data_IF_818420342829
#
_entry.id   IF_818420342829
#
_cell.length_a   1.000
_cell.length_b   1.000
_cell.length_c   1.000
_cell.angle_alpha   90.00
_cell.angle_beta   90.00
_cell.angle_gamma   90.00
#
_symmetry.space_group_name_H-M   'P 1'
#
loop_
_entity.id
_entity.type
_entity.pdbx_description
1 polymer ?
#
# COMPACT_ATOMS: atom_id res chain seq x y z
N UNK A 1 36.95 -50.23 -43.68
CA UNK A 1 37.40 -49.73 -42.04
C UNK A 1 38.52 -50.32 -41.43
N UNK A 2 39.38 -49.60 -41.88
CA UNK A 2 40.75 -49.41 -41.76
C UNK A 2 41.51 -48.43 -41.73
N UNK A 3 41.28 -47.38 -41.46
CA UNK A 3 41.66 -45.97 -40.91
C UNK A 3 41.54 -45.04 -39.66
N UNK A 4 40.39 -45.65 -38.80
CA UNK A 4 40.18 -44.89 -37.45
C UNK A 4 40.84 -45.77 -36.18
N UNK A 5 41.42 -46.93 -36.13
CA UNK A 5 42.05 -47.44 -35.58
C UNK A 5 43.52 -46.20 -34.55
N UNK A 6 44.16 -45.71 -35.49
CA UNK A 6 45.31 -45.14 -35.02
C UNK A 6 44.77 -43.75 -34.16
N UNK A 7 43.20 -43.26 -34.35
CA UNK A 7 43.54 -41.73 -33.52
C UNK A 7 42.68 -42.45 -32.12
N UNK A 8 42.06 -43.28 -31.86
CA UNK A 8 41.77 -43.80 -30.62
C UNK A 8 43.08 -44.45 -29.81
N UNK A 9 43.68 -44.78 -30.61
CA UNK A 9 45.13 -45.09 -29.67
C UNK A 9 45.96 -43.46 -28.89
N UNK A 10 45.91 -42.58 -29.84
CA UNK A 10 46.37 -41.51 -29.59
C UNK A 10 45.81 -40.53 -28.71
N UNK A 11 44.66 -40.59 -28.73
CA UNK A 11 44.06 -40.16 -27.81
C UNK A 11 44.06 -40.46 -25.94
N UNK A 12 44.21 -42.11 -25.83
CA UNK A 12 44.09 -42.61 -24.64
C UNK A 12 45.69 -42.13 -24.55
N UNK A 13 46.69 -42.11 -25.00
CA UNK A 13 48.52 -41.91 -24.47
C UNK A 13 48.19 -40.30 -23.57
N UNK A 14 47.37 -39.45 -24.54
CA UNK A 14 47.19 -38.02 -23.96
C UNK A 14 46.69 -37.76 -22.88
N UNK A 15 45.71 -38.70 -22.73
CA UNK A 15 45.02 -38.66 -21.08
C UNK A 15 45.57 -39.34 -20.29
N UNK A 16 46.47 -40.64 -20.37
CA UNK A 16 47.64 -40.64 -19.52
C UNK A 16 48.61 -40.08 -19.20
N UNK A 17 49.10 -39.17 -19.74
CA UNK A 17 50.07 -38.45 -20.21
C UNK A 17 49.96 -37.04 -18.63
N UNK A 18 48.44 -37.16 -18.58
CA UNK A 18 47.94 -35.49 -18.13
C UNK A 18 47.73 -35.97 -16.84
N UNK A 19 47.52 -37.44 -16.46
CA UNK A 19 47.60 -37.99 -15.23
C UNK A 19 48.74 -37.74 -14.22
N UNK A 20 50.13 -38.23 -15.37
CA UNK A 20 51.50 -38.29 -14.74
C UNK A 20 52.15 -36.51 -14.44
N UNK A 21 51.84 -35.82 -15.00
CA UNK A 21 52.17 -34.39 -15.03
C UNK A 21 52.07 -33.22 -14.03
N UNK A 22 51.69 -33.90 -12.50
CA UNK A 22 51.49 -33.32 -11.39
C UNK A 22 50.79 -31.37 -11.57
N UNK A 23 50.21 -31.47 -12.56
CA UNK A 23 49.66 -30.19 -13.21
C UNK A 23 48.60 -29.89 -12.17
N UNK A 24 48.42 -28.69 -11.30
CA UNK A 24 47.35 -28.42 -10.83
C UNK A 24 46.15 -29.28 -10.46
N UNK A 25 46.28 -29.69 -9.17
CA UNK A 25 44.72 -29.68 -8.47
C UNK A 25 43.99 -28.70 -8.74
N UNK A 26 42.89 -28.39 -8.65
CA UNK A 26 42.69 -27.18 -8.48
C UNK A 26 42.44 -27.20 -6.91
N UNK A 27 42.89 -26.50 -6.33
CA UNK A 27 42.44 -26.61 -4.74
C UNK A 27 40.50 -26.04 -4.81
N UNK A 28 40.33 -27.33 -4.46
CA UNK A 28 38.61 -26.98 -4.34
C UNK A 28 38.66 -26.05 -2.86
N UNK A 29 38.01 -24.75 -3.44
CA UNK A 29 38.24 -23.84 -2.85
C UNK A 29 37.06 -24.33 -1.75
N UNK A 30 37.64 -24.67 -0.53
CA UNK A 30 36.75 -25.14 1.07
C UNK A 30 35.51 -23.70 0.90
N UNK A 31 34.84 -23.54 0.51
CA UNK A 31 33.35 -23.47 1.06
C UNK A 31 33.16 -23.51 2.56
N UNK A 32 33.71 -22.38 3.21
CA UNK A 32 33.31 -22.17 4.58
C UNK A 32 32.21 -22.86 4.84
N UNK A 33 31.91 -24.00 5.28
CA UNK A 33 30.72 -24.47 5.62
C UNK A 33 30.95 -24.06 7.37
N UNK A 34 30.11 -23.18 6.98
CA UNK A 34 28.98 -22.47 8.29
C UNK A 34 28.78 -23.30 8.75
N UNK A 35 29.06 -23.74 10.08
CA UNK A 35 28.06 -25.09 11.02
C UNK A 35 26.93 -24.25 10.78
N UNK A 36 26.15 -25.41 10.85
CA UNK A 36 24.14 -24.78 11.16
C UNK A 36 24.66 -23.18 12.40
N UNK A 37 24.66 -22.54 12.06
CA UNK A 37 24.68 -20.91 13.04
C UNK A 37 23.42 -21.19 13.77
N UNK A 38 23.94 -21.45 15.35
CA UNK A 38 23.12 -21.34 16.45
C UNK A 38 22.05 -20.05 16.56
N UNK A 39 20.91 -20.08 15.55
CA UNK A 39 20.12 -18.65 15.91
C UNK A 39 19.16 -19.11 17.01
N UNK A 40 18.10 -17.92 17.26
CA UNK A 40 16.90 -18.01 17.70
C UNK A 40 15.89 -17.01 16.67
N UNK A 41 14.86 -17.20 16.17
CA UNK A 41 14.51 -16.45 15.29
C UNK A 41 12.83 -16.19 15.83
N UNK A 42 12.73 -14.95 15.73
CA UNK A 42 10.99 -14.06 16.46
C UNK A 42 10.57 -13.17 15.34
N UNK A 43 9.44 -13.14 15.99
CA UNK A 43 8.49 -11.93 15.25
C UNK A 43 8.30 -10.72 15.95
N UNK A 44 8.09 -9.76 15.44
CA UNK A 44 8.18 -8.55 15.91
C UNK A 44 7.03 -8.08 15.25
N UNK A 45 6.31 -7.43 16.37
CA UNK A 45 5.16 -5.87 15.70
C UNK A 45 5.05 -4.98 16.80
N UNK A 46 5.37 -4.05 15.79
CA UNK A 46 4.97 -2.93 16.36
C UNK A 46 3.88 -2.07 15.64
N UNK A 47 3.42 -1.69 16.60
CA UNK A 47 2.13 -0.27 16.54
C UNK A 47 2.18 1.29 16.58
N UNK A 48 2.12 1.48 15.92
CA UNK A 48 1.59 3.19 15.95
C UNK A 48 -0.43 3.51 16.00
N UNK A 49 -0.72 3.62 16.90
CA UNK A 49 -2.10 4.86 17.15
C UNK A 49 -2.09 6.00 17.10
N UNK A 50 -2.69 6.67 15.66
CA UNK A 50 -2.39 7.73 15.40
C UNK A 50 -4.01 8.82 14.91
N UNK A 51 -4.38 9.95 14.77
CA UNK A 51 -5.77 10.50 14.23
C UNK A 51 -5.25 10.83 12.92
N UNK A 52 -6.14 10.23 12.09
CA UNK A 52 -5.75 10.91 10.36
C UNK A 52 -5.95 12.49 10.60
N UNK A 53 -5.01 13.20 9.57
CA UNK A 53 -4.99 14.66 10.04
C UNK A 53 -5.23 15.16 8.13
N UNK A 54 -5.53 13.88 7.26
CA UNK A 54 -6.08 14.61 5.82
C UNK A 54 -7.29 13.76 5.53
N UNK A 55 -7.90 14.10 4.32
CA UNK A 55 -8.97 13.28 4.52
C UNK A 55 -9.77 13.64 2.47
N UNK A 56 -9.85 12.26 2.01
CA UNK A 56 -9.80 12.68 0.58
C UNK A 56 -11.52 12.29 0.17
N UNK A 57 -12.17 13.16 -0.62
CA UNK A 57 -13.32 13.19 -1.50
C UNK A 57 -13.54 12.92 -2.80
N UNK A 58 -14.50 11.65 -3.29
CA UNK A 58 -14.65 12.13 -4.13
C UNK A 58 -15.82 13.17 -4.65
N UNK A 59 -15.98 14.20 -5.54
CA UNK A 59 -17.38 14.40 -5.89
C UNK A 59 -17.70 14.44 -7.24
N UNK A 60 -18.36 13.89 -7.62
CA UNK A 60 -19.14 13.48 -8.93
C UNK A 60 -20.28 14.65 -9.43
N UNK A 61 -20.66 14.63 -10.88
CA UNK A 61 -21.13 15.72 -11.34
C UNK A 61 -22.18 14.24 -12.46
N UNK A 62 -23.55 13.87 -12.87
CA UNK A 62 -24.04 13.16 -13.35
C UNK A 62 -24.78 14.05 -14.25
N UNK A 63 -25.55 13.92 -15.38
CA UNK A 63 -26.29 14.73 -16.39
C UNK A 63 -26.95 13.79 -17.26
N UNK A 64 -27.98 13.90 -17.59
CA UNK A 64 -28.82 13.21 -18.70
C UNK A 64 -29.13 14.25 -19.60
N UNK A 65 -29.08 13.83 -20.80
CA UNK A 65 -29.53 14.50 -22.05
C UNK A 65 -30.00 13.64 -23.16
N UNK A 66 -30.92 13.81 -24.07
CA UNK A 66 -31.40 12.81 -24.89
C UNK A 66 -30.26 12.74 -26.61
N UNK A 67 -29.08 13.41 -26.45
CA UNK A 67 -28.18 13.18 -26.61
C UNK A 67 -26.42 13.01 -25.94
N UNK A 68 -25.35 12.27 -26.67
CA UNK A 68 -24.22 12.33 -25.81
C UNK A 68 -23.42 13.83 -26.01
N UNK A 69 -23.73 14.15 -26.62
CA UNK A 69 -23.26 15.80 -27.10
C UNK A 69 -23.51 16.89 -25.80
N UNK A 70 -25.09 16.88 -25.92
CA UNK A 70 -25.86 17.39 -24.81
C UNK A 70 -25.26 17.13 -22.99
N UNK A 71 -25.09 16.29 -23.22
CA UNK A 71 -25.32 15.28 -21.79
C UNK A 71 -23.46 15.63 -20.93
N UNK A 72 -22.73 15.35 -22.34
CA UNK A 72 -21.67 15.57 -22.23
C UNK A 72 -21.06 16.95 -21.85
N UNK A 73 -21.91 18.01 -22.47
CA UNK A 73 -21.19 19.38 -22.46
C UNK A 73 -22.11 20.02 -21.16
N UNK A 74 -23.10 19.98 -20.56
CA UNK A 74 -24.01 20.24 -19.38
C UNK A 74 -23.63 19.09 -18.35
N UNK A 75 -22.76 18.01 -18.16
CA UNK A 75 -21.91 17.63 -17.19
C UNK A 75 -20.27 18.58 -17.26
N UNK A 76 -19.51 18.68 -18.23
CA UNK A 76 -18.88 19.91 -18.11
C UNK A 76 -18.69 21.11 -17.79
N UNK A 77 -19.88 21.71 -17.65
CA UNK A 77 -20.24 23.21 -17.35
C UNK A 77 -20.19 22.61 -16.06
N UNK A 78 -21.13 21.75 -15.19
CA UNK A 78 -21.56 21.45 -13.96
C UNK A 78 -19.82 21.38 -13.07
N UNK A 79 -19.34 20.06 -13.85
CA UNK A 79 -17.95 19.90 -13.23
C UNK A 79 -16.48 20.82 -12.93
N UNK A 80 -17.14 21.98 -13.72
CA UNK A 80 -16.31 22.85 -13.92
C UNK A 80 -15.88 24.02 -12.87
N UNK A 81 -17.80 23.92 -12.19
CA UNK A 81 -18.04 24.90 -10.93
C UNK A 81 -18.04 24.00 -9.93
N UNK A 82 -17.74 22.48 -10.01
CA UNK A 82 -17.69 21.66 -8.79
C UNK A 82 -16.05 21.91 -8.54
N UNK A 83 -15.52 22.21 -9.41
CA UNK A 83 -13.68 22.15 -9.49
C UNK A 83 -13.34 23.38 -9.01
N UNK A 84 -14.46 24.42 -9.50
CA UNK A 84 -13.86 25.69 -8.73
C UNK A 84 -14.57 26.05 -7.24
N UNK A 85 -15.20 25.62 -6.64
CA UNK A 85 -15.48 25.29 -5.60
C UNK A 85 -14.96 24.64 -4.93
N UNK A 86 -14.60 23.36 -5.17
CA UNK A 86 -13.89 22.76 -4.58
C UNK A 86 -11.89 23.26 -4.48
N UNK A 87 -11.59 24.11 -4.57
CA UNK A 87 -10.58 24.96 -4.96
C UNK A 87 -10.45 26.06 -3.89
N UNK A 88 -11.84 26.86 -4.21
CA UNK A 88 -11.82 27.85 -3.09
C UNK A 88 -12.43 27.56 -1.77
N UNK A 89 -12.76 26.01 -1.85
CA UNK A 89 -12.46 25.83 -0.22
C UNK A 89 -11.74 25.22 0.53
N UNK A 90 -10.53 25.17 -0.42
CA UNK A 90 -9.33 25.00 0.31
C UNK A 90 -9.43 23.30 0.18
N UNK A 91 -9.27 22.24 -1.15
CA UNK A 91 -9.69 21.49 -1.77
C UNK A 91 -8.16 21.45 -2.66
N UNK A 92 -7.51 20.52 -2.15
CA UNK A 92 -5.77 20.43 -2.62
C UNK A 92 -5.74 18.87 -3.64
N UNK A 93 -4.72 18.97 -4.10
CA UNK A 93 -4.20 17.64 -4.89
C UNK A 93 -5.64 17.15 -5.76
N UNK A 94 -5.99 18.10 -6.69
CA UNK A 94 -7.37 18.26 -7.59
C UNK A 94 -6.93 16.66 -8.53
N UNK A 95 -7.57 15.80 -8.72
CA UNK A 95 -7.40 14.66 -9.82
C UNK A 95 -8.93 14.41 -10.65
N UNK A 96 -9.10 14.75 -11.67
CA UNK A 96 -10.25 13.83 -12.13
C UNK A 96 -10.25 12.06 -12.00
N UNK A 97 -11.03 11.23 -11.90
CA UNK A 97 -11.25 10.34 -11.26
C UNK A 97 -11.67 9.08 -12.60
N UNK A 98 -12.48 9.27 -13.14
CA UNK A 98 -12.97 9.25 -14.05
C UNK A 98 -14.27 10.32 -14.83
N UNK A 99 -13.99 9.51 -16.10
CA UNK A 99 -15.26 10.73 -17.24
C UNK A 99 -15.87 9.47 -17.68
N UNK A 100 -17.42 9.32 -18.11
CA UNK A 100 -17.72 8.31 -18.56
C UNK A 100 -19.27 8.54 -19.27
N UNK A 101 -19.57 8.09 -20.26
CA UNK A 101 -20.87 8.37 -20.84
C UNK A 101 -21.68 6.79 -21.64
N UNK A 102 -22.71 6.94 -21.52
CA UNK A 102 -23.65 5.77 -21.65
C UNK A 102 -24.98 5.77 -22.27
N UNK A 103 -25.70 4.71 -22.96
CA UNK A 103 -27.02 4.98 -23.52
C UNK A 103 -27.90 4.85 -22.22
N UNK A 104 -28.89 5.43 -22.10
CA UNK A 104 -29.91 5.18 -20.99
C UNK A 104 -31.22 4.30 -22.68
N UNK A 105 -31.36 3.21 -21.47
CA UNK A 105 -32.60 2.25 -23.14
C UNK A 105 -33.67 2.10 -21.40
N UNK A 106 -34.82 2.03 -22.54
CA UNK A 106 -36.41 1.51 -22.02
C UNK A 106 -36.16 -0.11 -21.85
N UNK A 107 -37.38 -0.56 -21.51
CA UNK A 107 -37.33 -2.26 -21.00
C UNK A 107 -37.77 -2.97 -22.41
N UNK A 108 -37.42 -2.06 -23.47
CA UNK A 108 -37.34 -2.50 -24.98
C UNK A 108 -35.68 -2.63 -25.55
N UNK A 109 -34.75 -2.18 -24.78
CA UNK A 109 -33.80 -1.67 -25.30
C UNK A 109 -33.68 -0.46 -26.32
N UNK A 110 -34.28 0.35 -26.69
CA UNK A 110 -34.45 1.17 -27.04
C UNK A 110 -33.56 2.39 -26.60
N UNK A 111 -32.51 3.27 -27.13
CA UNK A 111 -32.03 4.21 -26.67
C UNK A 111 -32.74 5.67 -26.12
N UNK A 112 -33.35 5.81 -25.00
CA UNK A 112 -34.21 7.13 -24.71
C UNK A 112 -33.53 8.53 -24.25
N UNK A 113 -32.19 7.84 -23.90
CA UNK A 113 -31.43 9.05 -23.96
C UNK A 113 -29.60 8.99 -23.58
N UNK A 114 -29.16 9.68 -22.95
CA UNK A 114 -27.82 9.42 -22.25
C UNK A 114 -27.32 9.68 -20.83
N UNK A 115 -26.96 9.52 -20.52
CA UNK A 115 -26.12 9.55 -19.02
C UNK A 115 -24.65 9.74 -19.68
N UNK A 116 -24.29 10.82 -18.71
CA UNK A 116 -22.50 11.70 -18.71
C UNK A 116 -22.23 11.81 -16.91
N UNK A 117 -21.35 10.99 -16.72
CA UNK A 117 -20.89 11.05 -15.30
C UNK A 117 -19.32 11.35 -15.64
N UNK A 118 -18.56 11.89 -14.56
CA UNK A 118 -17.38 12.57 -14.70
C UNK A 118 -17.28 12.84 -12.75
N UNK A 119 -15.73 11.77 -11.97
CA UNK A 119 -15.54 12.98 -10.66
C UNK A 119 -14.34 13.32 -10.62
N UNK A 120 -14.24 13.82 -9.80
CA UNK A 120 -13.23 14.22 -9.14
C UNK A 120 -12.21 14.35 -7.69
N UNK A 121 -11.63 13.53 -7.54
CA UNK A 121 -11.00 13.64 -5.97
C UNK A 121 -10.39 15.29 -5.45
N UNK A 122 -10.54 15.37 -4.19
CA UNK A 122 -9.90 16.16 -3.64
C UNK A 122 -9.46 16.03 -2.42
N UNK A 123 -8.19 16.62 -1.77
CA UNK A 123 -8.00 16.17 -0.76
C UNK A 123 -7.95 17.76 0.50
N UNK A 124 -8.08 17.44 1.52
CA UNK A 124 -8.05 18.25 2.57
C UNK A 124 -7.29 17.96 3.47
N UNK A 125 -7.28 19.34 4.73
CA UNK A 125 -7.71 18.79 6.39
C UNK A 125 -8.80 18.37 6.73
N UNK A 126 -8.55 17.05 8.11
CA UNK A 126 -9.95 16.53 8.39
C UNK A 126 -11.01 17.82 9.08
N UNK A 127 -10.30 18.77 9.37
CA UNK A 127 -11.43 19.45 9.76
C UNK A 127 -12.13 20.51 9.22
N UNK A 128 -11.43 20.50 7.99
CA UNK A 128 -11.97 21.45 6.63
C UNK A 128 -13.13 20.33 5.54
N UNK A 129 -13.02 19.03 5.82
CA UNK A 129 -13.43 18.49 4.82
C UNK A 129 -15.12 18.22 4.77
N UNK A 130 -15.93 18.49 6.01
CA UNK A 130 -17.73 18.95 5.91
C UNK A 130 -17.61 20.36 4.82
N UNK A 131 -17.06 21.17 5.11
CA UNK A 131 -16.87 22.46 4.50
C UNK A 131 -17.18 22.34 2.36
N UNK A 132 -15.91 21.15 2.59
CA UNK A 132 -15.50 20.94 1.17
C UNK A 132 -16.34 20.20 0.73
N UNK A 133 -17.06 19.13 0.86
CA UNK A 133 -18.33 18.27 0.84
C UNK A 133 -19.81 19.57 0.33
N UNK A 134 -19.88 20.05 1.49
CA UNK A 134 -21.11 21.34 1.23
C UNK A 134 -20.77 22.15 -0.37
N UNK A 135 -19.71 22.58 -0.01
CA UNK A 135 -19.22 23.61 -1.25
C UNK A 135 -19.38 22.47 -2.48
N UNK A 136 -18.83 21.71 -3.02
CA UNK A 136 -19.40 20.42 -3.46
C UNK A 136 -20.47 20.39 -4.18
N UNK A 137 -21.80 20.21 -2.94
CA UNK A 137 -22.93 20.01 -3.30
C UNK A 137 -23.63 21.29 -3.63
N UNK A 138 -23.32 22.43 -3.54
CA UNK A 138 -23.74 23.68 -3.59
C UNK A 138 -23.08 23.73 -4.77
N UNK A 139 -22.69 23.70 -5.57
CA UNK A 139 -21.78 23.67 -6.93
C UNK A 139 -22.23 22.94 -7.74
N UNK A 140 -22.98 22.18 -7.42
CA UNK A 140 -23.85 21.08 -8.24
C UNK A 140 -23.38 19.96 -8.59
N UNK A 141 -22.27 19.02 -7.20
CA UNK A 141 -22.03 18.13 -7.41
C UNK A 141 -23.53 16.99 -6.70
N UNK A 142 -23.66 15.73 -7.38
CA UNK A 142 -25.24 14.95 -7.51
C UNK A 142 -24.31 13.76 -6.88
N UNK A 143 -23.52 13.26 -6.75
CA UNK A 143 -22.60 12.07 -6.44
C UNK A 143 -21.33 12.42 -5.22
N UNK A 144 -21.38 11.85 -4.43
CA UNK A 144 -20.18 12.41 -3.10
C UNK A 144 -20.11 10.85 -2.57
N UNK A 145 -18.48 10.58 -2.30
CA UNK A 145 -18.16 9.48 -1.91
C UNK A 145 -16.99 9.81 -1.27
N UNK A 146 -16.66 9.04 0.03
CA UNK A 146 -15.84 9.40 1.13
C UNK A 146 -16.76 10.26 1.94
N UNK A 147 -15.76 10.54 3.46
CA UNK A 147 -14.27 10.63 3.29
C UNK A 147 -13.94 9.66 3.44
N UNK A 148 -12.41 9.46 2.64
CA UNK A 148 -11.25 8.88 3.26
C UNK A 148 -10.60 9.64 3.88
N UNK A 149 -10.34 8.64 5.43
CA UNK A 149 -9.70 9.32 6.20
C UNK A 149 -7.63 9.30 6.53
N UNK A 150 -7.13 9.84 5.76
CA UNK A 150 -5.63 9.38 6.21
C UNK A 150 -4.73 10.29 6.87
N UNK A 151 -3.53 9.78 6.97
CA UNK A 151 -2.26 10.13 7.85
C UNK A 151 -1.33 10.49 7.14
N UNK A 152 -1.21 12.27 7.01
CA UNK A 152 -0.04 12.72 5.80
C UNK A 152 1.46 12.10 5.40
N UNK A 153 2.02 11.74 7.11
CA UNK A 153 3.22 11.56 7.37
C UNK A 153 3.34 10.16 7.70
N UNK A 154 2.15 9.06 6.85
CA UNK A 154 1.86 7.32 6.92
C UNK A 154 4.07 7.18 7.01
N UNK A 155 4.61 7.43 6.41
CA UNK A 155 5.76 6.88 6.00
C UNK A 155 6.67 6.74 7.37
N UNK A 156 6.43 8.36 8.10
CA UNK A 156 7.45 8.29 8.98
C UNK A 156 7.03 7.63 9.92
N UNK A 157 5.25 7.29 10.19
CA UNK A 157 5.20 6.42 11.18
C UNK A 157 5.44 4.58 11.76
N UNK A 158 5.35 4.72 9.67
CA UNK A 158 5.51 3.13 9.71
C UNK A 158 6.95 2.70 10.00
N UNK A 159 7.87 3.35 9.93
CA UNK A 159 9.48 3.80 10.63
C UNK A 159 9.74 3.41 11.54
N UNK A 160 8.81 4.60 12.51
CA UNK A 160 8.68 4.26 13.74
C UNK A 160 8.02 3.30 14.27
N UNK A 161 6.78 2.45 13.81
CA UNK A 161 6.26 1.28 13.96
C UNK A 161 7.56 -0.25 13.83
N UNK A 162 8.13 0.37 12.48
CA UNK A 162 9.19 -0.86 12.59
C UNK A 162 10.49 -0.74 13.54
N UNK A 163 10.71 0.33 14.37
CA UNK A 163 11.71 0.24 15.32
C UNK A 163 10.94 -0.52 16.26
N UNK A 164 9.75 -0.29 16.72
CA UNK A 164 9.20 -0.58 17.99
C UNK A 164 9.31 -2.50 17.70
N UNK A 165 8.95 -2.79 16.19
CA UNK A 165 8.57 -4.00 15.52
C UNK A 165 9.96 -5.02 15.75
N UNK A 166 11.41 -4.24 15.63
CA UNK A 166 12.44 -4.99 16.03
C UNK A 166 12.96 -4.62 17.38
N UNK A 167 12.60 -4.21 18.72
CA UNK A 167 12.21 -3.72 19.66
C UNK A 167 11.52 -5.11 20.44
N UNK A 168 10.65 -5.40 20.21
CA UNK A 168 9.64 -6.62 20.41
C UNK A 168 10.12 -7.59 19.51
N UNK A 169 10.41 -8.00 18.67
CA UNK A 169 11.45 -9.22 18.51
C UNK A 169 12.56 -9.07 19.02
N UNK A 170 13.27 -8.45 19.62
CA UNK A 170 14.53 -8.08 20.72
C UNK A 170 14.06 -9.17 21.99
N UNK A 171 13.10 -8.31 22.73
CA UNK A 171 12.57 -8.72 23.85
C UNK A 171 11.59 -10.02 24.00
N UNK A 172 11.24 -10.79 22.77
CA UNK A 172 10.59 -11.74 22.75
C UNK A 172 12.05 -13.03 22.45
N UNK A 173 12.89 -12.89 21.86
CA UNK A 173 14.48 -13.69 21.79
C UNK A 173 14.94 -13.72 23.06
N UNK A 174 14.63 -12.28 23.88
CA UNK A 174 15.46 -12.68 25.38
C UNK A 174 14.49 -13.21 26.24
N UNK A 175 13.50 -13.40 25.86
CA UNK A 175 12.43 -14.28 26.71
C UNK A 175 12.99 -15.87 26.69
N UNK A 176 12.82 -15.80 25.40
CA UNK A 176 13.24 -17.24 24.93
C UNK A 176 14.58 -18.06 25.41
N UNK A 177 15.88 -17.32 25.07
CA UNK A 177 16.87 -17.21 25.78
C UNK A 177 17.04 -17.43 27.10
N UNK A 178 16.56 -16.58 28.26
CA UNK A 178 16.29 -16.66 30.01
C UNK A 178 15.71 -18.22 29.70
N UNK A 179 14.79 -18.36 29.50
CA UNK A 179 14.08 -20.02 28.72
C UNK A 179 14.75 -21.50 28.54
N UNK A 180 15.52 -21.18 28.03
CA UNK A 180 16.46 -21.99 27.20
C UNK A 180 17.98 -22.20 27.63
N UNK A 181 18.33 -21.01 28.54
CA UNK A 181 19.47 -21.19 29.42
C UNK A 181 20.85 -20.65 28.68
N UNK A 182 20.66 -19.36 27.51
CA UNK A 182 21.49 -19.28 26.53
C UNK A 182 21.18 -17.91 26.54
N UNK A 183 21.81 -17.07 25.72
CA UNK A 183 22.58 -15.49 25.58
C UNK A 183 22.07 -15.08 24.26
N UNK A 184 21.20 -14.15 23.96
CA UNK A 184 20.90 -13.84 22.82
C UNK A 184 22.15 -12.52 21.98
N UNK A 185 22.76 -13.13 21.05
CA UNK A 185 23.81 -12.11 20.35
C UNK A 185 23.54 -11.16 19.56
N UNK A 186 24.25 -10.78 18.58
CA UNK A 186 23.59 -9.99 17.12
C UNK A 186 23.30 -10.83 16.36
N UNK A 187 22.02 -9.29 15.60
CA UNK A 187 21.55 -9.62 14.19
C UNK A 187 21.91 -10.55 13.20
N UNK A 188 21.74 -10.99 13.06
CA UNK A 188 22.05 -12.04 11.74
C UNK A 188 21.61 -11.77 10.54
N UNK A 189 20.05 -11.49 10.54
CA UNK A 189 18.80 -11.65 9.70
C UNK A 189 17.75 -10.47 10.17
N UNK A 190 17.44 -9.96 9.36
CA UNK A 190 15.80 -9.63 9.28
C UNK A 190 15.13 -9.10 8.05
N UNK A 191 13.87 -9.83 8.21
CA UNK A 191 12.98 -9.66 6.88
C UNK A 191 11.74 -8.89 7.21
N UNK A 192 11.51 -8.03 6.63
CA UNK A 192 10.05 -7.08 6.79
C UNK A 192 9.19 -7.93 6.10
N UNK A 193 7.97 -8.00 6.84
CA UNK A 193 6.81 -8.88 6.23
C UNK A 193 5.82 -7.61 5.86
N UNK A 194 6.40 -6.39 5.02
CA UNK A 194 5.45 -5.64 3.95
C UNK A 194 4.44 -4.41 5.31
N UNK A 195 4.25 -3.68 4.64
CA UNK A 195 3.03 -2.88 5.75
C UNK A 195 1.70 -3.01 5.44
N UNK A 196 0.60 -3.23 6.27
CA UNK A 196 -0.45 -3.83 6.35
C UNK A 196 -1.05 -2.62 5.73
N UNK A 197 -2.14 -2.95 5.17
CA UNK A 197 -3.38 -1.77 5.10
C UNK A 197 -3.75 -1.35 6.58
N UNK A 198 -4.09 0.01 6.58
CA UNK A 198 -4.76 0.57 7.84
C UNK A 198 -6.18 -0.20 8.34
N UNK A 199 -6.02 -0.73 9.37
CA UNK A 199 -7.30 -1.26 10.03
C UNK A 199 -7.95 -0.32 11.07
N UNK A 200 -9.58 0.23 10.18
CA UNK A 200 -9.76 1.10 10.77
C UNK A 200 -10.48 0.06 11.84
N UNK A 201 -9.82 0.97 13.23
CA UNK A 201 -10.30 1.02 14.66
C UNK A 201 -11.93 1.63 15.01
N UNK A 202 -13.19 0.61 14.70
CA UNK A 202 -14.69 1.51 14.82
C UNK A 202 -14.46 1.73 16.77
N UNK A 203 -14.33 3.11 17.38
CA UNK A 203 -14.84 3.05 18.12
C UNK A 203 -16.41 4.07 18.36
N UNK A 204 -17.49 2.87 18.86
CA UNK A 204 -18.89 3.95 18.69
C UNK A 204 -18.53 4.98 19.72
N UNK A 205 -18.49 6.53 19.26
CA UNK A 205 -19.15 7.27 20.49
C UNK A 205 -20.40 7.72 19.95
N UNK A 206 -21.28 7.45 20.96
CA UNK A 206 -22.67 8.13 20.59
C UNK A 206 -22.98 9.45 21.47
N UNK A 207 -22.94 10.45 20.55
CA UNK A 207 -23.22 11.35 20.87
C UNK A 207 -24.28 12.65 20.05
N UNK A 208 -25.12 13.00 20.27
CA UNK A 208 -26.87 13.05 20.18
C UNK A 208 -26.64 14.47 18.78
N UNK A 209 -27.67 14.41 18.87
CA UNK A 209 -27.90 15.38 17.73
C UNK A 209 -28.91 16.54 18.00
N UNK A 210 -28.12 17.69 17.82
CA UNK A 210 -29.04 19.18 18.21
C UNK A 210 -28.47 20.08 16.94
N UNK A 211 -29.71 20.87 16.35
CA UNK A 211 -29.72 21.45 16.06
C UNK A 211 -29.81 22.01 14.28
N UNK A 212 -30.81 22.77 14.17
CA UNK A 212 -30.62 23.76 12.85
C UNK A 212 -30.24 24.68 12.56
N UNK A 213 -28.75 25.33 12.29
CA UNK A 213 -28.47 26.22 11.50
C UNK A 213 -27.92 25.37 10.59
N UNK A 214 -27.24 25.67 9.64
CA UNK A 214 -26.22 25.11 8.40
C UNK A 214 -25.14 25.18 8.89
N UNK A 215 -24.81 24.29 9.95
CA UNK A 215 -23.48 23.74 10.10
C UNK A 215 -22.94 22.39 9.44
N UNK A 216 -21.56 22.58 8.87
CA UNK A 216 -20.89 21.67 7.96
C UNK A 216 -21.50 20.16 8.58
N UNK A 217 -21.08 19.29 7.46
CA UNK A 217 -21.30 18.21 7.53
C UNK A 217 -20.51 17.45 8.45
N UNK A 218 -20.46 16.86 9.78
CA UNK A 218 -19.95 16.84 10.88
C UNK A 218 -19.36 15.30 10.65
N UNK A 219 -18.00 15.21 10.63
CA UNK A 219 -16.79 13.86 10.51
C UNK A 219 -16.46 13.53 11.65
N UNK A 220 -16.42 12.87 11.82
CA UNK A 220 -15.49 12.22 13.44
C UNK A 220 -14.51 11.25 12.66
N UNK A 221 -13.39 11.93 13.10
CA UNK A 221 -11.55 11.02 12.70
C UNK A 221 -11.51 9.73 13.30
N UNK A 222 -12.16 9.25 14.32
CA UNK A 222 -11.71 8.01 14.88
C UNK A 222 -10.17 8.37 15.29
N UNK A 223 -9.47 6.92 14.98
CA UNK A 223 -8.02 6.48 15.60
C UNK A 223 -7.74 5.12 14.10
N UNK A 224 -6.83 5.60 13.75
CA UNK A 224 -6.03 4.65 12.53
C UNK A 224 -4.74 3.91 13.23
N UNK A 225 -4.37 2.45 12.91
CA UNK A 225 -3.26 2.17 13.35
C UNK A 225 -2.20 1.82 12.40
N UNK A 226 -1.20 1.95 12.38
CA UNK A 226 0.10 1.87 11.14
C UNK A 226 0.95 1.02 12.00
N UNK A 227 0.80 -0.27 11.47
CA UNK A 227 1.23 -1.20 12.12
C UNK A 227 2.54 -1.68 10.89
N UNK A 228 3.59 -2.71 11.94
CA UNK A 228 4.77 -2.90 11.16
C UNK A 228 4.99 -4.45 11.77
N UNK A 229 5.82 -5.29 10.99
CA UNK A 229 6.00 -7.16 11.29
C UNK A 229 7.30 -7.11 10.91
N UNK A 230 8.51 -7.84 11.44
CA UNK A 230 9.82 -8.02 10.99
C UNK A 230 9.74 -9.25 11.69
N UNK A 231 10.48 -10.28 10.90
CA UNK A 231 11.38 -11.85 11.62
C UNK A 231 12.75 -11.48 11.76
N UNK A 232 13.27 -11.61 12.85
CA UNK A 232 14.31 -11.13 13.13
C UNK A 232 15.06 -12.48 13.58
N UNK A 233 16.11 -12.92 13.52
CA UNK A 233 17.08 -13.68 13.46
C UNK A 233 17.94 -13.19 14.18
N UNK A 234 18.81 -13.63 15.70
CA UNK A 234 19.91 -13.68 16.64
C UNK A 234 20.97 -14.48 16.53
N UNK A 235 21.79 -14.62 16.84
CA UNK A 235 23.14 -15.63 17.37
C UNK A 235 22.79 -16.24 18.84
N UNK A 236 22.86 -17.19 18.91
CA UNK A 236 22.85 -18.08 20.16
C UNK A 236 24.55 -17.80 20.57
N UNK A 237 24.17 -16.78 21.99
CA UNK A 237 25.57 -17.04 22.52
C UNK A 237 25.78 -17.66 23.83
#
# INVERSE_FOLDING_TARGET
MRRLLPILLAAVAIVVAAALSGVGRPEAARGETTGPSRTVTTLGHGKITTVPDAATISAGVQTEATTASAALAENARRMGRVIAALKAAGGEKLQTQQVSIYPRTDDKQHVTGYVAANSVSATTAVANVGALIDAAVKAGANAVQGPMLERSNRDALYRDALQKALADARLKAEAIAKGGGFAVGQIVAVVEQGASAPVEAFAPDLAGAVGRDAVPTPIEPGTQDVEASVTVSFEIA
#
